data_IF_602351141722
#
_entry.id   IF_602351141722
#
_cell.length_a   1.000
_cell.length_b   1.000
_cell.length_c   1.000
_cell.angle_alpha   90.00
_cell.angle_beta   90.00
_cell.angle_gamma   90.00
#
_symmetry.space_group_name_H-M   'P 1'
#
loop_
_entity.id
_entity.type
_entity.pdbx_description
1 polymer ?
#
# COMPACT_ATOMS: atom_id res chain seq x y z
N UNK A 1 -15.30 8.58 29.13
CA UNK A 1 -15.80 9.26 27.97
C UNK A 1 -15.58 8.68 26.40
N UNK A 2 -15.98 7.64 26.18
CA UNK A 2 -15.94 7.39 24.93
C UNK A 2 -16.98 7.91 23.70
N UNK A 3 -16.64 8.59 22.79
CA UNK A 3 -17.50 9.02 21.90
C UNK A 3 -16.79 8.59 20.82
N UNK A 4 -17.25 7.55 20.39
CA UNK A 4 -17.93 6.85 19.25
C UNK A 4 -17.75 5.26 18.75
N UNK A 5 -18.48 4.26 18.41
CA UNK A 5 -18.58 2.81 18.84
C UNK A 5 -17.03 2.08 17.38
N UNK A 6 -16.71 1.29 18.30
CA UNK A 6 -15.30 0.58 17.24
C UNK A 6 -15.42 0.77 15.88
N UNK A 7 -17.01 0.35 15.29
CA UNK A 7 -17.21 0.00 14.09
C UNK A 7 -17.31 1.08 13.18
N UNK A 8 -17.77 2.62 13.96
CA UNK A 8 -17.63 3.36 13.16
C UNK A 8 -16.16 3.97 12.59
N UNK A 9 -15.16 4.09 13.95
CA UNK A 9 -13.85 4.08 13.59
C UNK A 9 -13.31 3.11 12.30
N UNK A 10 -13.24 2.10 12.66
CA UNK A 10 -13.39 1.12 11.55
C UNK A 10 -13.56 1.58 9.90
N UNK A 11 -14.93 2.51 9.84
CA UNK A 11 -14.94 2.79 8.80
C UNK A 11 -15.21 4.09 8.18
N UNK A 12 -14.36 4.75 9.05
CA UNK A 12 -14.02 6.36 9.01
C UNK A 12 -12.80 6.02 8.68
N UNK A 13 -12.00 5.29 8.82
CA UNK A 13 -10.42 4.80 8.67
C UNK A 13 -10.32 4.23 7.47
N UNK A 14 -10.89 3.18 6.90
CA UNK A 14 -11.17 2.61 5.58
C UNK A 14 -11.23 4.00 4.43
N UNK A 15 -12.19 4.93 4.72
CA UNK A 15 -12.71 6.19 3.53
C UNK A 15 -11.96 6.99 3.46
N UNK A 16 -11.28 6.94 4.44
CA UNK A 16 -9.91 8.05 4.55
C UNK A 16 -8.74 7.70 3.67
N UNK A 17 -8.66 6.52 3.64
CA UNK A 17 -7.78 5.18 2.94
C UNK A 17 -7.72 5.57 1.77
N UNK A 18 -9.21 4.73 1.46
CA UNK A 18 -9.75 4.76 0.17
C UNK A 18 -9.95 6.40 -0.78
N UNK A 19 -10.44 7.47 0.15
CA UNK A 19 -10.34 8.56 -0.65
C UNK A 19 -8.44 9.13 -0.98
N UNK A 20 -7.84 8.76 0.11
CA UNK A 20 -6.28 9.30 -0.11
C UNK A 20 -5.47 8.44 -1.08
N UNK A 21 -5.84 6.89 -1.53
CA UNK A 21 -5.57 6.48 -2.48
C UNK A 21 -6.48 6.86 -3.82
N UNK A 22 -7.31 7.16 -3.72
CA UNK A 22 -8.36 7.82 -5.41
C UNK A 22 -7.40 9.10 -5.71
N UNK A 23 -7.23 9.68 -4.54
CA UNK A 23 -6.27 11.35 -4.93
C UNK A 23 -4.99 11.20 -5.56
N UNK A 24 -4.48 10.01 -4.65
CA UNK A 24 -2.99 9.71 -5.62
C UNK A 24 -3.00 9.06 -7.15
N UNK A 25 -4.38 8.60 -7.07
CA UNK A 25 -4.52 8.13 -8.91
C UNK A 25 -4.35 6.07 -8.43
N UNK A 26 -4.02 5.61 -7.55
CA UNK A 26 -3.74 4.25 -7.18
C UNK A 26 -4.90 3.15 -7.46
N UNK A 27 -5.98 4.44 -7.29
CA UNK A 27 -7.49 3.16 -7.05
C UNK A 27 -8.74 4.15 -7.32
N UNK A 28 -8.65 3.84 -8.66
CA UNK A 28 -9.70 4.52 -9.29
C UNK A 28 -10.90 3.80 -9.54
N UNK A 29 -11.50 3.62 -8.35
CA UNK A 29 -12.75 2.89 -8.33
C UNK A 29 -14.02 3.91 -8.03
N UNK A 30 -14.92 3.57 -8.03
CA UNK A 30 -16.44 3.99 -7.25
C UNK A 30 -16.35 2.82 -6.62
N UNK A 31 -16.92 3.79 -5.07
CA UNK A 31 -17.48 2.79 -3.94
C UNK A 31 -19.12 3.50 -4.33
N UNK A 32 -19.93 2.42 -4.16
CA UNK A 32 -21.59 2.69 -3.60
C UNK A 32 -21.46 3.14 -2.15
N UNK A 33 -22.18 3.85 -1.76
CA UNK A 33 -22.69 4.70 -0.49
C UNK A 33 -22.12 3.51 0.30
N UNK A 34 -21.55 3.71 1.87
CA UNK A 34 -20.82 2.94 2.59
C UNK A 34 -22.03 2.38 3.36
N UNK A 35 -23.44 3.41 3.61
CA UNK A 35 -24.26 2.75 4.28
C UNK A 35 -25.46 1.56 3.75
N UNK A 36 -24.89 1.44 2.57
CA UNK A 36 -25.47 0.42 1.74
C UNK A 36 -24.47 -1.14 1.66
N UNK A 37 -23.54 -0.86 1.92
CA UNK A 37 -22.01 -1.49 1.52
C UNK A 37 -23.23 -3.37 2.11
N UNK A 38 -23.05 -3.46 3.72
CA UNK A 38 -24.21 -4.67 3.87
C UNK A 38 -24.90 -5.68 3.38
N UNK A 39 -25.80 -4.35 2.20
CA UNK A 39 -26.64 -4.87 1.34
C UNK A 39 -26.88 -5.32 -0.03
N UNK A 40 -25.28 -4.57 -0.91
CA UNK A 40 -25.04 -4.66 -2.17
C UNK A 40 -24.12 -5.88 -2.03
N UNK A 41 -24.33 -6.84 -3.10
CA UNK A 41 -23.49 -7.89 -3.64
C UNK A 41 -22.27 -7.82 -4.51
N UNK A 42 -22.50 -6.43 -4.49
CA UNK A 42 -20.90 -5.49 -5.28
C UNK A 42 -20.84 -4.56 -5.42
N UNK A 43 -20.39 -3.35 -4.12
CA UNK A 43 -20.02 -2.38 -4.33
C UNK A 43 -19.10 -1.45 -4.56
N UNK A 44 -18.29 -2.22 -5.32
CA UNK A 44 -17.01 -1.78 -6.12
C UNK A 44 -17.52 -1.48 -7.70
N UNK A 45 -17.32 -0.77 -8.09
CA UNK A 45 -17.69 -0.50 -9.82
C UNK A 45 -16.43 0.14 -10.61
N UNK A 46 -16.85 -0.43 -11.93
CA UNK A 46 -15.59 0.56 -12.58
C UNK A 46 -16.27 2.14 -12.89
N UNK A 47 -15.46 3.23 -12.69
CA UNK A 47 -15.52 4.70 -12.79
C UNK A 47 -14.87 5.22 -13.69
N UNK A 48 -15.63 5.42 -15.11
CA UNK A 48 -14.98 6.39 -15.86
C UNK A 48 -14.21 7.46 -15.52
N UNK A 49 -14.69 8.37 -14.65
CA UNK A 49 -14.33 9.24 -14.34
C UNK A 49 -13.06 8.81 -13.53
N UNK A 50 -12.84 8.09 -12.99
CA UNK A 50 -11.34 7.39 -12.10
C UNK A 50 -10.51 7.33 -13.49
N UNK A 51 -10.82 6.63 -14.50
CA UNK A 51 -9.89 6.71 -15.49
C UNK A 51 -9.45 8.08 -16.39
N UNK A 52 -10.22 8.91 -16.59
CA UNK A 52 -10.45 9.90 -17.21
C UNK A 52 -9.00 11.07 -15.95
N UNK A 53 -9.47 10.88 -14.73
CA UNK A 53 -8.45 11.53 -13.72
C UNK A 53 -7.22 10.89 -13.72
N UNK A 54 -6.89 9.76 -13.84
CA UNK A 54 -5.23 9.11 -13.77
C UNK A 54 -5.27 9.85 -15.01
N UNK A 55 -5.64 9.81 -16.40
CA UNK A 55 -5.30 9.93 -17.57
C UNK A 55 -4.90 11.89 -17.34
N UNK A 56 -5.76 12.45 -16.87
CA UNK A 56 -5.39 13.98 -16.51
C UNK A 56 -4.19 14.47 -15.38
N UNK A 57 -4.30 13.18 -14.82
CA UNK A 57 -3.14 13.56 -14.09
C UNK A 57 -1.54 13.15 -14.85
N UNK A 58 -1.90 12.27 -15.65
CA UNK A 58 -0.06 11.63 -16.78
C UNK A 58 -0.37 12.71 -17.59
N UNK A 59 -1.25 13.98 -18.25
CA UNK A 59 -0.79 15.10 -19.09
C UNK A 59 -0.38 16.19 -17.77
N UNK A 60 -0.66 16.49 -16.79
CA UNK A 60 -0.83 17.60 -16.00
C UNK A 60 1.00 17.24 -15.35
N UNK A 61 1.36 16.03 -15.18
CA UNK A 61 2.55 15.59 -14.80
C UNK A 61 3.70 16.04 -15.70
N UNK A 62 3.37 15.40 -17.08
CA UNK A 62 4.01 15.64 -18.19
C UNK A 62 4.44 16.97 -18.43
N UNK A 63 3.41 18.39 -18.32
CA UNK A 63 3.54 19.73 -18.18
C UNK A 63 4.30 20.13 -16.90
N UNK A 64 4.10 19.20 -15.82
CA UNK A 64 4.86 20.02 -14.85
C UNK A 64 6.06 19.89 -14.43
N UNK A 65 6.22 18.69 -14.99
CA UNK A 65 7.81 17.56 -15.19
C UNK A 65 9.04 18.59 -16.73
N UNK A 66 8.61 18.97 -17.16
CA UNK A 66 8.94 20.01 -18.14
C UNK A 66 9.54 21.15 -17.37
N UNK A 67 8.80 21.67 -16.64
CA UNK A 67 9.08 23.22 -15.73
C UNK A 67 9.84 22.20 -14.47
N UNK A 68 9.85 21.38 -14.03
CA UNK A 68 10.61 20.64 -13.02
C UNK A 68 11.88 19.68 -13.27
N UNK A 69 11.89 19.64 -14.46
CA UNK A 69 13.30 19.81 -15.13
C UNK A 69 14.32 20.61 -15.13
N UNK A 70 13.94 22.09 -15.86
CA UNK A 70 14.44 22.93 -15.74
C UNK A 70 14.62 23.67 -14.13
N UNK A 71 14.06 23.30 -13.73
CA UNK A 71 14.06 23.63 -12.34
C UNK A 71 15.17 23.52 -11.58
N UNK A 72 15.52 22.05 -11.95
CA UNK A 72 16.85 21.11 -11.38
C UNK A 72 17.91 21.82 -11.97
N UNK A 73 17.70 21.78 -13.48
CA UNK A 73 18.78 22.65 -14.16
C UNK A 73 19.50 24.16 -13.62
N UNK A 74 18.41 24.56 -13.31
CA UNK A 74 18.39 26.18 -12.16
C UNK A 74 19.15 26.18 -11.06
N UNK A 75 18.68 25.39 -10.09
CA UNK A 75 19.20 25.01 -9.08
C UNK A 75 20.74 24.87 -8.86
N UNK A 76 21.30 25.72 -7.67
CA UNK A 76 22.18 26.01 -7.46
C UNK A 76 22.06 25.40 -5.93
N UNK A 77 23.36 24.63 -5.67
CA UNK A 77 23.29 23.96 -4.30
C UNK A 77 24.88 23.17 -3.84
N UNK A 78 25.41 23.73 -2.61
CA UNK A 78 27.10 22.96 -2.25
C UNK A 78 27.71 22.13 -2.92
N UNK A 79 27.12 21.24 -3.17
CA UNK A 79 27.25 19.68 -3.58
C UNK A 79 26.92 19.48 -4.85
N UNK A 80 26.74 20.46 -5.78
CA UNK A 80 26.18 20.48 -7.12
C UNK A 80 27.86 19.80 -8.03
N UNK A 81 27.83 18.76 -8.48
CA UNK A 81 28.80 18.59 -9.89
C UNK A 81 28.31 17.87 -10.84
N UNK A 82 28.89 18.25 -12.04
CA UNK A 82 28.31 17.84 -13.42
C UNK A 82 27.83 16.76 -13.18
N UNK A 83 28.41 15.65 -12.75
CA UNK A 83 27.70 14.02 -12.64
C UNK A 83 26.79 13.74 -11.71
N UNK A 84 26.53 14.68 -10.48
CA UNK A 84 24.97 14.83 -9.89
C UNK A 84 24.04 15.45 -10.53
N UNK A 85 24.31 16.05 -11.26
CA UNK A 85 23.34 16.79 -12.08
C UNK A 85 22.89 15.81 -12.87
N UNK A 86 23.80 15.13 -13.57
CA UNK A 86 23.35 13.99 -14.79
C UNK A 86 22.60 12.98 -13.79
N UNK A 87 22.97 12.61 -12.56
CA UNK A 87 21.86 11.45 -11.94
C UNK A 87 20.90 12.04 -12.02
N UNK A 88 20.88 13.03 -11.15
CA UNK A 88 19.54 13.72 -10.45
C UNK A 88 18.20 13.67 -11.95
N UNK A 89 18.99 14.35 -12.83
CA UNK A 89 17.76 14.54 -14.15
C UNK A 89 17.65 12.82 -14.80
N UNK A 90 18.73 12.16 -14.86
CA UNK A 90 18.74 10.70 -15.20
C UNK A 90 17.47 10.51 -14.65
N UNK A 91 17.68 10.05 -12.79
CA UNK A 91 16.41 9.69 -12.28
C UNK A 91 15.20 10.41 -12.17
N UNK A 92 15.22 11.57 -11.79
CA UNK A 92 14.00 11.96 -12.18
C UNK A 92 13.01 11.93 -13.79
N UNK A 93 14.19 11.68 -14.86
CA UNK A 93 13.25 11.21 -16.21
C UNK A 93 12.86 9.70 -15.84
N UNK A 94 13.86 8.90 -15.52
CA UNK A 94 13.12 7.56 -15.10
C UNK A 94 11.85 7.41 -14.17
N UNK A 95 12.23 7.84 -13.03
CA UNK A 95 10.82 7.90 -11.94
C UNK A 95 9.62 8.74 -12.41
N UNK A 96 9.77 9.99 -13.22
CA UNK A 96 8.44 10.06 -14.27
C UNK A 96 7.50 9.15 -15.60
N UNK A 97 8.66 8.11 -15.67
CA UNK A 97 7.88 7.33 -16.87
C UNK A 97 7.29 6.03 -15.94
N UNK A 98 8.06 5.51 -14.75
CA UNK A 98 7.61 4.76 -13.94
C UNK A 98 6.61 5.13 -13.44
N UNK A 99 5.82 6.59 -13.09
CA UNK A 99 4.80 6.90 -12.21
C UNK A 99 3.92 7.04 -13.06
N UNK A 100 4.15 7.79 -14.26
CA UNK A 100 2.94 7.63 -15.36
C UNK A 100 2.88 5.97 -15.94
N UNK A 101 3.76 5.29 -16.11
CA UNK A 101 3.40 3.85 -16.15
C UNK A 101 2.66 3.03 -14.84
N UNK A 102 2.50 3.37 -14.17
CA UNK A 102 2.11 3.12 -12.37
C UNK A 102 0.31 3.64 -12.61
N UNK A 103 -0.15 4.85 -13.37
CA UNK A 103 -1.02 5.33 -13.42
C UNK A 103 -2.05 4.93 -14.32
N UNK A 104 -0.81 4.58 -15.52
CA UNK A 104 -1.55 3.86 -16.85
C UNK A 104 -2.31 2.66 -16.58
N UNK A 105 -1.49 1.54 -15.76
CA UNK A 105 -1.42 0.39 -15.22
C UNK A 105 -2.54 0.34 -14.30
N UNK A 106 -3.01 1.22 -13.84
CA UNK A 106 -4.12 1.26 -12.66
C UNK A 106 -5.28 1.27 -13.58
N UNK A 107 -4.92 2.42 -14.32
CA UNK A 107 -6.15 3.01 -15.34
C UNK A 107 -6.60 1.70 -15.97
N UNK A 108 -5.50 1.00 -17.00
CA UNK A 108 -6.06 0.16 -17.38
C UNK A 108 -5.96 -1.22 -17.21
N UNK A 109 -6.14 -1.49 -16.00
CA UNK A 109 -6.61 -3.13 -15.44
C UNK A 109 -7.39 -2.47 -14.01
N UNK A 110 -8.16 -1.49 -14.16
CA UNK A 110 -9.17 -1.30 -13.43
C UNK A 110 -10.38 -2.43 -13.26
N UNK A 111 -10.54 -2.75 -14.76
CA UNK A 111 -11.77 -4.18 -14.52
C UNK A 111 -11.15 -5.00 -13.78
N UNK A 112 -10.01 -5.40 -13.90
CA UNK A 112 -9.18 -6.90 -12.60
C UNK A 112 -9.74 -6.25 -11.61
N UNK A 113 -9.13 -5.09 -10.72
CA UNK A 113 -8.84 -4.38 -9.93
C UNK A 113 -10.76 -4.35 -8.99
N UNK A 114 -11.78 -4.03 -9.89
CA UNK A 114 -12.97 -3.87 -9.31
C UNK A 114 -13.31 -5.29 -8.97
N UNK A 115 -13.15 -6.44 -9.92
CA UNK A 115 -13.68 -7.70 -9.78
C UNK A 115 -12.45 -8.51 -8.76
N UNK A 116 -11.66 -8.24 -8.13
CA UNK A 116 -11.04 -8.65 -7.01
C UNK A 116 -11.15 -7.47 -5.98
N UNK A 117 -11.54 -6.10 -5.43
CA UNK A 117 -12.22 -6.15 -4.52
C UNK A 117 -13.53 -6.58 -4.43
N UNK A 118 -14.47 -7.25 -5.45
CA UNK A 118 -15.68 -7.35 -5.07
C UNK A 118 -15.73 -9.00 -4.15
N UNK A 119 -14.18 -9.70 -5.11
CA UNK A 119 -14.36 -11.04 -3.94
C UNK A 119 -13.82 -11.17 -3.45
N UNK A 120 -12.93 -9.95 -2.89
CA UNK A 120 -12.15 -10.46 -1.15
C UNK A 120 -13.16 -9.59 -0.43
N UNK A 121 -14.26 -8.64 -0.85
CA UNK A 121 -15.15 -8.52 -0.19
C UNK A 121 -16.74 -9.45 0.67
N UNK A 122 -16.98 -10.36 -0.67
CA UNK A 122 -17.84 -11.42 -0.68
C UNK A 122 -17.33 -12.38 -0.14
N UNK A 123 -16.09 -12.70 0.37
CA UNK A 123 -15.34 -13.18 1.43
C UNK A 123 -15.27 -12.84 2.73
N UNK A 124 -15.08 -11.64 2.78
CA UNK A 124 -15.43 -10.83 4.11
C UNK A 124 -16.66 -11.23 4.49
N UNK A 125 -17.61 -11.24 3.70
CA UNK A 125 -19.19 -11.62 4.41
C UNK A 125 -19.30 -12.96 4.50
N UNK A 126 -18.56 -13.76 3.86
CA UNK A 126 -19.07 -15.10 4.55
C UNK A 126 -18.08 -15.46 5.39
N UNK A 127 -17.15 -15.05 5.70
CA UNK A 127 -16.31 -15.19 6.86
C UNK A 127 -17.21 -14.90 8.17
N UNK A 128 -17.98 -13.63 8.01
CA UNK A 128 -18.36 -13.16 9.16
C UNK A 128 -19.63 -13.74 9.11
N UNK A 129 -20.12 -14.74 8.73
CA UNK A 129 -21.27 -15.61 8.98
C UNK A 129 -20.72 -16.71 10.52
N UNK A 130 -19.60 -17.39 10.30
CA UNK A 130 -19.25 -17.74 11.41
C UNK A 130 -19.00 -16.88 12.85
N UNK A 131 -19.29 -15.71 12.98
CA UNK A 131 -19.48 -15.23 14.25
C UNK A 131 -18.13 -15.12 15.14
N UNK A 132 -16.98 -15.45 14.52
CA UNK A 132 -16.02 -15.27 15.24
C UNK A 132 -15.70 -13.85 15.93
N UNK A 133 -15.26 -14.04 17.22
CA UNK A 133 -14.80 -12.95 18.18
C UNK A 133 -13.65 -12.54 17.08
N UNK A 134 -13.85 -10.92 16.49
CA UNK A 134 -13.25 -10.50 15.97
C UNK A 134 -12.32 -10.12 16.66
N UNK A 135 -10.39 -10.76 16.33
CA UNK A 135 -9.15 -10.30 16.67
C UNK A 135 -8.93 -9.66 15.47
N UNK A 136 -9.59 -8.91 14.37
CA UNK A 136 -9.35 -7.80 13.46
C UNK A 136 -9.03 -6.77 13.98
N UNK A 137 -8.68 -6.56 15.45
CA UNK A 137 -8.23 -4.79 15.99
C UNK A 137 -6.51 -4.83 15.44
N UNK A 138 -6.17 -5.96 15.46
CA UNK A 138 -4.30 -6.29 15.58
C UNK A 138 -4.26 -5.99 14.08
N UNK A 139 -5.00 -6.40 12.92
CA UNK A 139 -3.93 -5.84 11.91
C UNK A 139 -4.49 -5.02 11.16
N UNK A 140 -5.54 -3.88 11.94
CA UNK A 140 -6.09 -2.41 11.36
C UNK A 140 -5.01 -1.61 12.38
N UNK A 141 -4.67 -1.82 13.53
CA UNK A 141 -3.91 -1.13 14.25
C UNK A 141 -2.79 -1.12 13.48
N UNK A 142 -1.81 -1.71 13.08
CA UNK A 142 -0.66 -2.61 12.31
C UNK A 142 -0.62 -1.67 11.24
N UNK A 143 -1.68 -1.83 10.59
CA UNK A 143 -2.25 -0.91 9.25
C UNK A 143 -1.76 0.84 9.74
N UNK A 144 -2.86 1.05 10.62
CA UNK A 144 -2.58 2.87 10.88
C UNK A 144 -1.72 3.47 11.46
N UNK A 145 -0.67 2.21 11.96
CA UNK A 145 0.68 2.80 12.62
C UNK A 145 1.84 3.24 11.72
N UNK A 146 1.46 1.90 10.36
CA UNK A 146 2.11 1.59 9.04
C UNK A 146 2.06 3.36 8.18
N UNK A 147 0.62 3.38 8.03
CA UNK A 147 0.46 5.00 7.29
C UNK A 147 1.06 5.89 8.23
N UNK A 148 0.34 6.49 9.54
CA UNK A 148 0.95 7.68 9.96
C UNK A 148 2.44 7.33 10.39
N UNK A 149 2.92 6.28 10.41
CA UNK A 149 4.58 6.04 10.84
C UNK A 149 5.45 7.02 9.21
N UNK A 150 4.74 6.31 7.93
CA UNK A 150 5.21 6.87 6.86
C UNK A 150 4.73 8.15 6.55
N UNK A 151 3.18 8.81 6.94
CA UNK A 151 2.97 10.23 6.72
C UNK A 151 4.14 11.03 7.97
N UNK A 152 4.36 10.46 8.69
CA UNK A 152 5.14 11.50 9.33
C UNK A 152 6.79 11.57 9.14
N UNK A 153 7.04 10.45 8.34
CA UNK A 153 8.45 10.64 7.91
C UNK A 153 8.43 11.43 6.11
N UNK A 154 7.58 11.19 5.72
CA UNK A 154 7.38 12.07 4.32
C UNK A 154 7.36 13.85 4.95
N UNK A 155 6.03 13.88 6.20
CA UNK A 155 6.50 15.66 6.83
C UNK A 155 8.11 15.86 7.57
N UNK A 156 8.47 14.87 7.56
CA UNK A 156 9.67 14.76 8.04
C UNK A 156 10.78 15.25 7.11
N UNK A 157 10.70 14.83 5.63
CA UNK A 157 11.48 15.17 4.56
C UNK A 157 11.49 16.06 4.04
N UNK A 158 9.81 16.78 3.83
CA UNK A 158 9.78 17.74 3.38
C UNK A 158 10.26 19.01 4.03
N UNK A 159 10.19 18.95 5.38
CA UNK A 159 10.83 20.05 6.39
C UNK A 159 12.15 20.03 5.98
N UNK A 160 12.86 18.92 6.63
CA UNK A 160 14.01 18.84 5.95
C UNK A 160 14.96 19.23 4.89
N UNK A 161 13.77 18.75 3.60
CA UNK A 161 14.76 19.33 2.62
C UNK A 161 14.44 20.63 1.96
N UNK A 162 13.66 21.46 2.97
CA UNK A 162 13.14 22.73 2.86
C UNK A 162 14.36 23.46 3.73
N UNK A 163 15.20 23.16 4.76
CA UNK A 163 16.03 23.46 5.48
C UNK A 163 17.22 23.22 4.91
N UNK A 164 17.67 22.10 3.98
CA UNK A 164 18.90 21.74 3.82
C UNK A 164 18.97 22.30 2.58
N UNK A 165 18.19 22.38 1.62
CA UNK A 165 17.96 23.16 0.28
C UNK A 165 17.73 24.87 -0.08
N UNK A 166 17.44 25.34 0.73
CA UNK A 166 17.28 26.37 0.30
C UNK A 166 16.95 28.12 -0.54
N UNK A 167 18.08 27.42 -1.84
CA UNK A 167 17.95 27.42 -3.12
C UNK A 167 17.31 26.76 -4.32
N UNK A 168 16.44 25.77 -3.43
CA UNK A 168 15.72 24.62 -4.39
C UNK A 168 14.44 25.07 -4.55
N UNK A 169 14.35 25.30 -6.18
CA UNK A 169 12.79 25.28 -6.36
C UNK A 169 12.21 24.18 -6.31
N UNK A 170 10.63 24.97 -5.61
CA UNK A 170 9.64 24.03 -5.12
C UNK A 170 9.21 22.61 -6.28
N UNK A 171 9.52 23.75 -7.50
CA UNK A 171 9.36 22.79 -8.65
C UNK A 171 10.04 21.61 -9.03
N UNK A 172 11.18 21.17 -8.81
CA UNK A 172 11.92 19.86 -8.59
C UNK A 172 11.81 19.16 -8.04
N UNK A 173 11.17 19.34 -6.94
CA UNK A 173 10.08 18.34 -6.20
C UNK A 173 9.36 17.69 -6.83
N UNK A 174 8.92 17.82 -7.58
CA UNK A 174 8.08 17.28 -8.19
C UNK A 174 8.77 15.84 -9.13
N UNK A 175 9.53 16.25 -10.07
CA UNK A 175 10.75 15.36 -10.32
C UNK A 175 11.42 14.32 -9.60
N UNK A 176 12.19 14.99 -8.45
CA UNK A 176 12.50 14.33 -7.41
C UNK A 176 12.05 13.70 -6.42
N UNK A 177 11.09 14.00 -5.96
CA UNK A 177 10.28 13.69 -4.46
C UNK A 177 8.99 12.99 -4.81
N UNK A 178 8.10 13.54 -5.87
CA UNK A 178 7.04 13.15 -6.96
C UNK A 178 6.55 11.08 -6.92
N UNK A 179 7.88 10.75 -7.70
CA UNK A 179 8.05 9.33 -8.24
C UNK A 179 8.05 8.47 -6.98
N UNK A 180 9.01 9.45 -6.36
CA UNK A 180 9.45 7.90 -4.60
C UNK A 180 7.95 8.33 -3.93
N UNK A 181 7.03 9.49 -4.00
CA UNK A 181 5.72 9.06 -3.11
C UNK A 181 5.08 8.11 -3.77
N UNK A 182 4.68 7.82 -5.04
CA UNK A 182 3.75 7.34 -5.52
C UNK A 182 4.02 5.88 -5.24
N UNK A 183 5.39 5.34 -5.48
CA UNK A 183 5.74 4.33 -5.03
C UNK A 183 5.74 3.65 -3.36
N UNK A 184 5.85 4.39 -2.29
CA UNK A 184 6.14 4.45 -1.36
C UNK A 184 4.03 3.81 -1.37
N UNK A 185 3.70 4.99 -1.41
CA UNK A 185 2.18 4.36 -1.29
C UNK A 185 1.65 3.36 -1.89
N UNK A 186 1.91 3.12 -3.15
CA UNK A 186 1.90 1.97 -3.81
C UNK A 186 2.57 0.54 -3.28
N UNK A 187 3.65 0.37 -2.54
CA UNK A 187 4.27 -0.64 -2.04
C UNK A 187 3.03 -0.67 -0.76
N UNK A 188 3.31 0.34 -0.02
CA UNK A 188 2.10 -0.02 1.03
C UNK A 188 0.40 -0.24 0.93
N UNK A 189 0.16 -0.07 -0.06
CA UNK A 189 -1.49 -0.35 -0.35
C UNK A 189 -1.11 -1.89 -1.06
N UNK A 190 0.26 -2.10 -1.27
CA UNK A 190 0.36 -3.68 -1.54
C UNK A 190 0.86 -4.50 -0.59
N UNK A 191 1.32 -4.00 0.54
CA UNK A 191 1.36 -4.47 1.72
C UNK A 191 0.05 -4.66 2.75
N UNK A 192 -0.65 -3.69 2.62
CA UNK A 192 -1.78 -3.83 3.04
C UNK A 192 -2.48 -4.92 2.52
N UNK A 193 -2.91 -4.59 1.38
CA UNK A 193 -4.07 -5.95 0.82
C UNK A 193 -3.39 -7.50 1.24
N UNK A 194 -2.09 -7.56 1.32
CA UNK A 194 -1.23 -8.73 2.40
C UNK A 194 -1.61 -8.94 3.34
N UNK A 195 -1.38 -7.83 4.10
CA UNK A 195 -1.98 -8.15 5.84
C UNK A 195 -3.50 -8.62 5.78
N UNK A 196 -4.22 -8.23 4.76
CA UNK A 196 -5.72 -8.21 4.75
C UNK A 196 -5.97 -9.92 4.41
N UNK A 197 -5.25 -10.00 3.88
CA UNK A 197 -5.52 -11.79 3.63
C UNK A 197 -4.95 -12.01 4.21
N UNK A 198 -4.16 -12.57 4.78
CA UNK A 198 -3.45 -13.13 6.03
C UNK A 198 -4.69 -12.85 7.28
N UNK A 199 -5.19 -11.63 7.63
CA UNK A 199 -6.31 -11.68 8.61
C UNK A 199 -7.84 -12.73 7.98
N UNK A 200 -7.56 -12.86 6.81
CA UNK A 200 -8.79 -13.95 6.29
C UNK A 200 -9.02 -14.84 6.38
N UNK A 201 -7.50 -15.40 6.15
CA UNK A 201 -6.87 -16.75 6.28
C UNK A 201 -6.90 -17.03 8.06
N UNK A 202 -6.07 -16.38 8.86
CA UNK A 202 -6.43 -16.82 10.18
C UNK A 202 -7.54 -16.90 10.54
N UNK A 203 -8.58 -16.06 9.85
CA UNK A 203 -9.95 -16.16 10.57
C UNK A 203 -11.13 -17.90 9.82
N UNK A 204 -10.31 -17.74 8.50
CA UNK A 204 -10.68 -19.16 8.17
C UNK A 204 -10.10 -20.47 8.97
N UNK A 205 -9.09 -19.98 9.24
CA UNK A 205 -8.37 -21.50 10.12
C UNK A 205 -8.76 -21.55 11.24
N UNK A 206 -9.08 -20.50 11.90
CA UNK A 206 -9.79 -20.42 13.46
C UNK A 206 -11.75 -21.32 13.17
N UNK A 207 -12.07 -20.75 11.91
CA UNK A 207 -13.54 -21.39 11.36
C UNK A 207 -13.24 -22.70 11.13
N UNK A 208 -12.33 -23.23 10.68
CA UNK A 208 -12.06 -24.64 10.57
C UNK A 208 -11.68 -25.61 12.16
N UNK A 209 -11.07 -24.64 12.68
CA UNK A 209 -10.84 -25.33 14.00
C UNK A 209 -12.01 -25.63 14.80
N UNK A 210 -12.51 -24.28 14.85
CA UNK A 210 -13.89 -24.45 15.98
C UNK A 210 -14.72 -25.44 15.08
N UNK A 211 -14.73 -25.73 13.88
CA UNK A 211 -16.16 -26.95 13.02
C UNK A 211 -15.08 -28.27 13.70
N UNK A 212 -13.72 -28.46 13.33
CA UNK A 212 -13.29 -29.81 13.78
C UNK A 212 -13.36 -30.05 15.43
N UNK A 213 -13.20 -29.24 16.10
CA UNK A 213 -13.63 -29.45 17.93
C UNK A 213 -15.28 -29.44 17.95
N UNK A 214 -16.13 -29.09 17.45
CA UNK A 214 -17.52 -29.06 17.08
C UNK A 214 -17.73 -30.91 16.54
N UNK A 215 -16.61 -31.44 15.65
CA UNK A 215 -17.28 -32.28 15.22
C UNK A 215 -16.81 -33.69 15.86
N UNK A 216 -15.43 -33.58 16.69
CA UNK A 216 -15.17 -34.31 17.89
C UNK A 216 -16.33 -34.68 19.16
N UNK A 217 -16.69 -32.96 19.71
CA UNK A 217 -17.40 -33.71 20.35
C UNK A 217 -18.54 -34.35 20.22
N UNK A 218 -19.53 -33.75 18.96
CA UNK A 218 -20.54 -34.32 18.64
C UNK A 218 -20.50 -35.95 18.47
N UNK A 219 -19.42 -36.64 17.57
CA UNK A 219 -19.17 -37.74 17.76
C UNK A 219 -18.94 -38.40 19.10
N UNK A 220 -18.71 -38.10 19.81
CA UNK A 220 -18.66 -38.12 21.49
C UNK A 220 -19.71 -38.06 22.28
N UNK A 221 -21.24 -37.75 21.83
CA UNK A 221 -22.17 -37.29 22.08
C UNK A 221 -23.09 -38.62 20.96
N UNK A 222 -23.22 -39.47 21.23
CA UNK A 222 -24.03 -40.75 20.62
C UNK A 222 -25.77 -40.19 20.96
N UNK A 223 -26.44 -39.14 20.28
CA UNK A 223 -27.82 -40.09 20.22
C UNK A 223 -28.39 -38.55 19.40
N UNK A 224 -28.24 -37.42 18.06
CA UNK A 224 -28.99 -37.34 17.14
C UNK A 224 -28.26 -36.96 15.43
N UNK A 225 -27.87 -38.28 14.93
CA UNK A 225 -26.57 -38.08 14.23
C UNK A 225 -26.94 -38.26 12.93
N UNK A 226 -28.18 -37.54 12.32
CA UNK A 226 -28.35 -37.28 11.00
C UNK A 226 -28.48 -36.00 9.73
N UNK A 227 -29.12 -34.73 11.13
CA UNK A 227 -29.26 -33.72 11.32
C UNK A 227 -28.10 -32.71 10.75
N UNK A 228 -26.85 -33.08 11.95
CA UNK A 228 -25.89 -32.19 12.47
C UNK A 228 -24.68 -32.53 11.46
N UNK A 229 -24.54 -33.87 11.19
CA UNK A 229 -23.42 -34.45 10.34
C UNK A 229 -23.64 -33.89 8.83
N UNK A 230 -24.38 -33.44 8.48
CA UNK A 230 -25.29 -33.03 7.29
C UNK A 230 -24.84 -31.01 7.04
N UNK A 231 -25.24 -30.47 8.26
CA UNK A 231 -25.37 -29.75 8.30
C UNK A 231 -23.35 -28.99 8.41
N UNK A 232 -23.11 -29.64 9.05
CA UNK A 232 -21.20 -30.15 9.57
C UNK A 232 -20.56 -29.89 8.30
N UNK A 233 -20.99 -30.74 7.39
CA UNK A 233 -20.47 -31.47 6.01
C UNK A 233 -20.62 -29.73 5.22
N UNK A 234 -21.65 -29.57 5.01
CA UNK A 234 -21.95 -28.27 4.33
C UNK A 234 -21.44 -27.30 4.73
N UNK A 235 -21.09 -26.84 6.02
CA UNK A 235 -20.12 -25.62 6.44
C UNK A 235 -18.63 -26.24 6.22
N UNK A 236 -18.24 -27.36 5.94
CA UNK A 236 -17.03 -27.75 5.94
C UNK A 236 -17.00 -27.34 4.54
N UNK A 237 -17.73 -27.68 3.72
CA UNK A 237 -17.33 -27.77 2.10
C UNK A 237 -17.65 -25.92 1.68
N UNK A 238 -18.58 -24.85 2.31
CA UNK A 238 -18.50 -23.69 2.26
C UNK A 238 -17.20 -23.35 2.33
N UNK A 239 -16.11 -23.78 3.88
CA UNK A 239 -15.00 -23.15 4.28
C UNK A 239 -14.09 -23.96 3.05
N UNK A 240 -14.17 -24.90 2.43
CA UNK A 240 -13.26 -25.35 1.74
C UNK A 240 -12.93 -24.61 0.45
N UNK A 241 -14.79 -24.04 0.20
CA UNK A 241 -14.63 -23.34 -0.68
C UNK A 241 -14.05 -22.08 -0.91
N UNK A 242 -14.18 -21.40 0.55
CA UNK A 242 -13.75 -20.06 0.63
C UNK A 242 -12.38 -20.53 0.86
N UNK A 243 -11.82 -21.06 1.25
CA UNK A 243 -10.10 -21.42 0.82
C UNK A 243 -9.68 -21.15 -0.44
N UNK A 244 -9.91 -21.90 -1.13
CA UNK A 244 -9.77 -21.79 -2.28
C UNK A 244 -10.21 -20.14 -3.56
N UNK A 245 -11.28 -19.92 -3.18
CA UNK A 245 -11.37 -18.93 -3.70
C UNK A 245 -10.57 -17.82 -3.17
N UNK A 246 -9.76 -17.89 -2.15
CA UNK A 246 -8.90 -16.65 -0.73
C UNK A 246 -7.31 -17.25 -1.48
N UNK A 247 -7.21 -18.27 -2.14
CA UNK A 247 -6.07 -18.63 -2.77
C UNK A 247 -5.64 -18.12 -3.87
N UNK A 248 -7.03 -18.05 -5.08
CA UNK A 248 -7.34 -17.41 -6.34
C UNK A 248 -7.18 -16.25 -5.84
N UNK A 249 -7.66 -15.51 -4.91
CA UNK A 249 -7.74 -14.02 -4.93
C UNK A 249 -6.08 -13.56 -4.49
N UNK A 250 -5.82 -14.18 -3.78
CA UNK A 250 -4.02 -13.82 -3.50
C UNK A 250 -2.84 -13.69 -4.47
N UNK A 251 -3.25 -15.38 -5.66
CA UNK A 251 -2.77 -15.42 -7.32
C UNK A 251 -3.37 -13.95 -8.03
N UNK A 252 -4.45 -13.42 -8.14
CA UNK A 252 -5.00 -12.70 -8.60
C UNK A 252 -4.32 -11.30 -7.93
N UNK A 253 -4.37 -11.00 -6.70
CA UNK A 253 -3.22 -9.68 -6.09
C UNK A 253 -2.41 -9.62 -6.33
N UNK A 254 -1.56 -10.97 -6.24
CA UNK A 254 0.47 -10.92 -6.65
C UNK A 254 0.13 -10.11 -8.39
N UNK A 255 -0.14 -11.22 -9.30
CA UNK A 255 -0.34 -10.63 -10.95
C UNK A 255 -0.86 -9.44 -10.96
N UNK A 256 -1.25 -8.41 -9.87
CA UNK A 256 -1.76 -7.19 -10.28
C UNK A 256 -0.73 -6.24 -9.77
N UNK A 257 -0.16 -6.54 -8.62
CA UNK A 257 1.01 -5.96 -7.76
C UNK A 257 2.72 -6.19 -8.42
N UNK A 258 2.87 -7.45 -8.65
CA UNK A 258 4.03 -7.69 -8.93
C UNK A 258 4.83 -6.48 -9.75
N UNK A 259 4.38 -6.43 -11.14
CA UNK A 259 5.31 -5.68 -12.24
C UNK A 259 5.28 -4.22 -11.80
N UNK A 260 4.50 -3.37 -11.35
CA UNK A 260 4.94 -2.57 -10.42
C UNK A 260 5.30 -2.31 -9.56
N UNK A 261 4.72 -3.18 -8.43
CA UNK A 261 5.64 -3.27 -6.93
C UNK A 261 7.33 -3.52 -7.49
N UNK A 262 7.62 -4.24 -8.16
CA UNK A 262 9.13 -5.06 -8.91
C UNK A 262 10.19 -3.51 -9.65
N UNK A 263 8.94 -2.50 -10.59
CA UNK A 263 9.67 -1.73 -10.90
C UNK A 263 9.83 -0.65 -9.97
N UNK A 264 8.63 -0.32 -9.15
CA UNK A 264 8.97 1.03 -7.70
C UNK A 264 10.54 0.43 -6.97
N UNK A 265 10.23 -0.81 -6.74
CA UNK A 265 11.29 -1.49 -5.89
C UNK A 265 12.85 -0.99 -6.38
N UNK A 266 13.14 -1.65 -7.47
CA UNK A 266 14.45 -1.01 -8.38
C UNK A 266 14.56 0.17 -8.46
N UNK A 267 13.81 1.08 -8.67
CA UNK A 267 13.78 2.43 -8.48
C UNK A 267 14.44 3.07 -7.27
N UNK A 268 13.52 2.61 -6.09
CA UNK A 268 13.88 2.73 -4.70
C UNK A 268 15.52 2.41 -4.20
N UNK A 269 15.95 1.39 -4.58
CA UNK A 269 16.82 0.78 -4.40
C UNK A 269 17.96 1.49 -4.82
N UNK A 270 17.82 2.02 -6.31
CA UNK A 270 19.47 2.92 -6.92
C UNK A 270 19.05 4.65 -6.08
N UNK A 271 18.19 4.46 -5.17
CA UNK A 271 17.49 5.91 -4.49
C UNK A 271 18.73 5.76 -3.18
N UNK A 272 18.35 4.49 -2.76
CA UNK A 272 18.98 4.22 -1.05
C UNK A 272 20.41 4.15 -1.53
N UNK A 273 20.97 3.58 -2.86
CA UNK A 273 22.56 3.59 -3.17
C UNK A 273 22.89 5.04 -3.23
N UNK A 274 22.48 6.07 -3.77
CA UNK A 274 22.51 7.68 -4.08
C UNK A 274 22.49 8.28 -2.67
N UNK A 275 21.50 7.70 -1.89
CA UNK A 275 21.13 8.52 -0.43
C UNK A 275 22.58 7.77 0.18
N UNK A 276 22.79 6.91 -0.09
CA UNK A 276 23.79 6.54 1.41
C UNK A 276 25.26 6.90 0.65
N UNK A 277 25.33 7.71 -0.62
CA UNK A 277 26.68 8.09 -0.99
C UNK A 277 26.74 9.52 -0.31
N UNK A 278 25.58 10.36 0.22
CA UNK A 278 25.33 11.56 0.48
C UNK A 278 26.01 11.43 1.87
N UNK A 279 25.58 10.29 3.26
CA UNK A 279 25.79 10.14 4.35
C UNK A 279 27.43 9.36 4.43
N UNK A 280 27.73 8.79 3.70
CA UNK A 280 29.26 8.54 3.40
C UNK A 280 30.02 9.73 3.21
N UNK A 281 30.10 10.44 2.65
CA UNK A 281 31.26 11.75 1.96
C UNK A 281 30.95 12.64 3.25
N UNK A 282 30.17 12.94 4.42
CA UNK A 282 30.41 13.48 5.54
C UNK A 282 31.43 13.25 6.80
N UNK A 283 30.49 11.58 6.68
CA UNK A 283 31.48 10.35 7.26
C UNK A 283 33.25 10.04 7.09
N UNK A 284 33.49 10.24 5.89
CA UNK A 284 34.71 9.72 5.64
C UNK A 284 35.65 10.96 5.14
N UNK A 285 35.12 12.30 5.31
CA UNK A 285 35.76 13.47 4.58
C UNK A 285 36.49 14.20 5.72
N UNK A 286 37.82 14.68 5.00
CA UNK A 286 38.91 15.10 6.21
C UNK A 286 39.06 16.52 6.44
N UNK A 287 37.85 17.05 6.44
CA UNK A 287 37.20 18.42 6.98
C UNK A 287 35.94 18.77 7.86
N UNK A 288 35.99 18.29 9.16
CA UNK A 288 34.40 18.20 9.81
C UNK A 288 34.10 19.52 10.14
N UNK A 289 33.10 19.98 8.91
CA UNK A 289 31.95 20.77 9.78
C UNK A 289 30.78 19.90 8.75
N UNK A 290 30.29 18.98 10.08
CA UNK A 290 29.37 17.94 9.75
C UNK A 290 27.93 18.86 9.31
N UNK A 291 27.30 18.89 8.16
CA UNK A 291 26.61 19.56 7.50
C UNK A 291 25.22 18.45 8.35
N UNK A 292 24.82 18.82 9.71
CA UNK A 292 23.73 17.97 10.29
C UNK A 292 22.50 18.07 9.33
N UNK A 293 22.09 19.17 8.67
CA UNK A 293 20.79 19.53 8.00
C UNK A 293 20.66 18.17 6.43
N UNK A 294 22.00 18.44 6.01
CA UNK A 294 22.30 17.43 4.79
C UNK A 294 22.28 15.84 5.46
N UNK A 295 22.48 15.54 6.56
CA UNK A 295 23.12 14.50 6.90
C UNK A 295 21.45 13.94 7.40
N UNK A 296 20.51 14.41 8.19
CA UNK A 296 19.78 14.30 8.59
C UNK A 296 18.88 14.09 7.33
N UNK A 297 18.58 15.09 6.39
CA UNK A 297 17.61 14.95 5.29
C UNK A 297 17.84 13.68 4.79
N UNK A 298 19.42 13.36 4.37
CA UNK A 298 19.87 11.87 3.58
C UNK A 298 19.09 10.66 4.68
N UNK A 299 18.94 10.85 6.02
CA UNK A 299 18.21 9.79 6.96
C UNK A 299 17.04 9.57 6.55
N UNK A 300 16.34 11.03 6.75
CA UNK A 300 14.87 10.76 6.40
C UNK A 300 14.73 9.72 4.79
N UNK A 301 15.34 10.52 3.96
CA UNK A 301 15.61 9.53 2.68
C UNK A 301 15.89 8.48 2.38
N UNK A 302 16.73 7.82 3.78
CA UNK A 302 16.61 6.49 3.19
C UNK A 302 15.51 5.74 4.20
N UNK A 303 14.78 6.36 5.49
CA UNK A 303 13.93 5.85 6.13
C UNK A 303 12.78 6.01 5.12
N UNK A 304 12.20 6.78 4.40
CA UNK A 304 11.05 7.36 3.59
C UNK A 304 11.78 6.02 2.70
N UNK A 305 12.64 5.33 1.62
CA UNK A 305 13.13 4.41 0.30
C UNK A 305 13.26 3.31 1.38
N UNK A 306 13.40 2.69 2.28
CA UNK A 306 13.60 1.53 3.03
C UNK A 306 12.44 1.36 3.65
N UNK A 307 11.69 2.24 4.27
CA UNK A 307 9.83 1.50 5.03
C UNK A 307 9.21 0.81 4.19
N UNK A 308 8.92 0.92 2.82
CA UNK A 308 8.11 0.75 2.19
C UNK A 308 8.17 -0.69 1.75
N UNK A 309 9.65 -0.91 1.70
CA UNK A 309 10.57 -2.01 1.49
C UNK A 309 10.07 -3.38 2.71
N UNK A 310 10.46 -2.86 3.47
CA UNK A 310 10.47 -3.74 4.57
C UNK A 310 9.53 -3.55 5.31
N UNK A 311 8.19 -3.06 5.33
CA UNK A 311 6.58 -3.11 5.37
C UNK A 311 6.33 -4.19 4.43
N UNK A 312 6.71 -4.16 2.93
CA UNK A 312 5.87 -5.14 2.25
C UNK A 312 6.47 -6.73 2.36
N UNK A 313 8.03 -6.64 3.03
CA UNK A 313 8.72 -7.78 2.73
C UNK A 313 8.43 -8.53 4.10
N UNK A 314 7.82 -8.16 5.45
CA UNK A 314 7.33 -8.07 6.77
C UNK A 314 6.05 -8.93 6.57
N UNK A 315 5.38 -8.40 5.60
CA UNK A 315 3.86 -8.44 5.68
C UNK A 315 3.86 -10.01 4.37
N UNK A 316 4.65 -10.14 3.55
CA UNK A 316 5.19 -11.25 2.50
C UNK A 316 5.59 -12.33 3.67
N UNK A 317 6.39 -12.63 4.19
CA UNK A 317 7.14 -13.21 5.78
C UNK A 317 5.43 -13.95 6.47
N UNK A 318 4.99 -13.02 7.07
CA UNK A 318 3.93 -13.81 7.54
C UNK A 318 3.08 -13.94 7.09
N UNK A 319 3.05 -13.52 5.74
CA UNK A 319 2.01 -15.24 5.07
C UNK A 319 2.61 -16.34 4.50
N UNK A 320 3.64 -16.62 4.72
CA UNK A 320 4.66 -17.44 4.53
C UNK A 320 4.34 -18.74 5.66
N UNK A 321 4.57 -18.30 6.69
CA UNK A 321 4.40 -18.92 7.96
C UNK A 321 3.49 -19.51 8.66
N UNK A 322 1.98 -19.21 7.73
CA UNK A 322 0.76 -19.86 7.94
C UNK A 322 0.13 -21.17 7.35
#
# INVERSE_FOLDING_TARGET
MYLFPPELMKMAIFKLLYYFYKIIGLMPLNLLTFRILPTIKQPFRISNIGVMYNIFLVIVILEVSYFSIMAIFDSNYRNKSKTILKIEVCKGFLGLIIMMFLWLWTAFKQKKLVKLSNKFLAVNYRLAKFKLPEDSQTGAQLFIWLFMSNFIIWISLFITETISYDQIKILSYVALLGPDFIYNWLLLLFAFNVISLRMQFETLNKAISRLSFATILSLTERDSGVSISKLMGDNFLELKRTHLVLYKITCEINEFHSIPALVAIADLFASIVYNAYYILIPLLGPSHALDVSMTLNSVFRLAMNSLPIAALTLSIELIQRE
#
